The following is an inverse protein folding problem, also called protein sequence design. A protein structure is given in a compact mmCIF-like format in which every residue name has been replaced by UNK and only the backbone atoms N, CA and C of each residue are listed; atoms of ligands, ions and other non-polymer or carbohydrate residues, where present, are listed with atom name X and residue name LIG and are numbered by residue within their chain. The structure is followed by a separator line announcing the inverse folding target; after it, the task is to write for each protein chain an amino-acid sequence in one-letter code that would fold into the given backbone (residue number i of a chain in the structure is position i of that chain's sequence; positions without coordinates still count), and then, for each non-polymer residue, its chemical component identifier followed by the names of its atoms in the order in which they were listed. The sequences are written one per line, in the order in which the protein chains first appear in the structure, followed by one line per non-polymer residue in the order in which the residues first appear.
data_IF_042239145305
#
_entry.id   IF_042239145305
#
_cell.length_a   1.000
_cell.length_b   1.000
_cell.length_c   1.000
_cell.angle_alpha   90.00
_cell.angle_beta   90.00
_cell.angle_gamma   90.00
#
_symmetry.space_group_name_H-M   'P 1'
#
loop_
_entity.id
_entity.type
_entity.pdbx_description
1 polymer ?
#
# COMPACT_ATOMS: atom_id res chain seq x y z
N UNK A 1 -0.23 -2.63 -22.21
CA UNK A 1 -0.40 -1.51 -21.75
C UNK A 1 0.52 -1.49 -20.05
N UNK A 2 0.96 -0.31 -20.11
CA UNK A 2 1.23 -0.21 -18.46
C UNK A 2 -0.22 -0.27 -17.24
N UNK A 3 0.24 -0.92 -16.49
CA UNK A 3 -0.64 -1.13 -15.21
C UNK A 3 -0.13 0.10 -14.37
N UNK A 4 -1.14 0.94 -14.45
CA UNK A 4 -1.17 1.63 -13.16
C UNK A 4 -1.54 1.92 -11.83
N UNK A 5 -0.93 1.44 -10.66
CA UNK A 5 -1.56 1.01 -9.30
C UNK A 5 -1.34 2.26 -8.23
N UNK A 6 -2.18 2.27 -6.95
CA UNK A 6 -2.02 3.66 -6.48
C UNK A 6 -2.06 2.83 -4.94
N UNK A 7 -1.28 3.15 -3.94
CA UNK A 7 -1.06 2.70 -2.83
C UNK A 7 -0.61 3.39 -1.31
N UNK A 8 -0.83 3.20 0.01
CA UNK A 8 -0.86 3.93 1.06
C UNK A 8 0.48 3.26 1.59
N UNK A 9 1.53 3.51 2.45
CA UNK A 9 2.66 3.05 3.47
C UNK A 9 1.94 4.30 4.61
N UNK A 10 1.31 3.07 5.33
CA UNK A 10 1.36 3.83 7.23
C UNK A 10 3.25 3.20 7.30
N UNK A 11 3.46 4.49 8.45
CA UNK A 11 4.44 4.19 9.04
C UNK A 11 4.62 5.01 10.02
N UNK A 12 5.44 4.51 11.28
CA UNK A 12 5.37 5.28 12.71
C UNK A 12 6.81 4.97 13.26
N UNK A 13 7.13 6.10 14.38
CA UNK A 13 7.92 6.14 14.88
C UNK A 13 7.99 5.56 16.34
N UNK A 14 9.20 4.34 15.96
CA UNK A 14 8.89 3.80 17.70
C UNK A 14 10.68 3.57 18.26
N UNK A 15 10.45 4.10 19.71
CA UNK A 15 12.19 4.43 20.22
C UNK A 15 12.92 4.54 19.36
N UNK A 16 12.56 5.98 18.69
CA UNK A 16 13.76 6.39 17.17
C UNK A 16 13.51 5.70 16.14
N UNK A 17 13.24 4.47 16.10
CA UNK A 17 12.91 3.39 14.53
C UNK A 17 11.92 3.90 13.89
N UNK A 18 12.26 4.00 12.36
CA UNK A 18 11.26 3.32 11.57
C UNK A 18 10.68 2.03 11.56
N UNK A 19 9.35 2.38 11.77
CA UNK A 19 8.46 1.18 11.09
C UNK A 19 7.81 1.00 10.10
N UNK A 20 7.13 0.46 9.42
CA UNK A 20 6.36 0.53 8.25
C UNK A 20 5.69 -0.44 7.86
N UNK A 21 4.17 -0.34 7.60
CA UNK A 21 3.30 -1.82 7.51
C UNK A 21 3.53 -2.33 5.90
N UNK A 22 3.56 -3.62 5.85
CA UNK A 22 3.84 -4.48 4.78
C UNK A 22 2.48 -5.49 4.62
N UNK A 23 1.68 -5.76 3.70
CA UNK A 23 0.96 -6.73 3.49
C UNK A 23 1.67 -7.89 2.93
N UNK A 24 1.32 -9.28 3.39
CA UNK A 24 1.75 -10.30 2.64
C UNK A 24 0.60 -10.49 2.07
N UNK A 25 0.36 -10.86 0.12
CA UNK A 25 -0.40 -11.56 -0.72
C UNK A 25 -1.11 -12.77 0.08
N UNK A 26 -2.35 -12.59 -0.19
CA UNK A 26 -3.39 -14.04 0.32
C UNK A 26 -3.03 -14.74 -1.08
N UNK A 27 -3.44 -16.33 -1.10
CA UNK A 27 -4.13 -16.98 -2.23
C UNK A 27 -2.99 -18.63 -2.03
N UNK A 28 -3.98 -19.34 -3.18
CA UNK A 28 -3.46 -20.65 -3.09
C UNK A 28 -1.73 -20.62 -4.03
N UNK A 29 -1.64 -19.91 -4.48
CA UNK A 29 0.17 -19.86 -5.21
C UNK A 29 0.87 -19.06 -3.94
N UNK A 30 0.79 -18.62 -3.12
CA UNK A 30 0.90 -18.09 -2.08
C UNK A 30 1.24 -19.18 -0.79
N UNK A 31 0.56 -19.32 -0.34
CA UNK A 31 -0.10 -20.82 0.67
C UNK A 31 0.97 -21.12 1.20
N UNK A 32 1.81 -21.98 0.51
CA UNK A 32 3.39 -22.67 1.20
C UNK A 32 4.82 -21.21 0.57
N UNK A 33 4.84 -20.23 0.52
CA UNK A 33 5.56 -19.33 0.73
C UNK A 33 5.67 -18.21 1.93
N UNK A 34 6.20 -18.43 2.77
CA UNK A 34 6.17 -17.53 3.92
C UNK A 34 7.33 -16.37 3.64
N UNK A 35 7.86 -17.01 2.85
CA UNK A 35 9.22 -16.10 2.81
C UNK A 35 9.52 -15.92 1.53
N UNK A 36 9.01 -14.76 1.04
CA UNK A 36 8.86 -14.01 -0.46
C UNK A 36 8.45 -13.12 -0.93
N UNK A 37 7.04 -12.45 -0.48
CA UNK A 37 6.30 -11.19 -1.08
C UNK A 37 5.97 -10.62 0.30
N UNK A 38 6.77 -9.60 0.19
CA UNK A 38 5.84 -8.14 1.08
C UNK A 38 5.49 -6.83 -0.09
N UNK A 39 3.88 -6.37 0.18
CA UNK A 39 4.17 -5.48 -0.23
C UNK A 39 2.90 -4.53 0.05
N UNK A 40 3.48 -2.85 -0.56
CA UNK A 40 2.63 -2.34 0.06
C UNK A 40 1.29 -2.19 -0.26
N UNK A 41 -0.07 -2.08 0.16
CA UNK A 41 -1.07 -2.44 0.24
C UNK A 41 -1.34 -0.86 -1.68
N UNK A 42 -1.89 -1.39 -2.50
CA UNK A 42 -2.45 -1.10 -3.80
C UNK A 42 -2.93 -2.00 -4.84
N UNK A 43 -3.61 -1.40 -5.24
CA UNK A 43 -4.55 -1.58 -6.66
C UNK A 43 -4.60 -0.85 -7.63
N UNK A 44 -5.50 -0.98 -8.42
CA UNK A 44 -5.69 -0.24 -9.93
C UNK A 44 -7.12 0.55 -9.92
N UNK A 45 -7.08 1.79 -10.19
CA UNK A 45 -8.03 2.67 -10.38
C UNK A 45 -9.42 2.13 -11.07
N UNK A 46 -10.32 2.29 -10.27
CA UNK A 46 -11.47 2.43 -10.90
C UNK A 46 -12.03 3.63 -11.59
N UNK A 47 -13.32 3.56 -12.27
CA UNK A 47 -13.79 4.69 -13.21
C UNK A 47 -13.80 5.62 -12.59
N UNK A 48 -13.33 6.70 -12.91
CA UNK A 48 -13.66 8.21 -12.24
C UNK A 48 -12.88 8.18 -11.07
N UNK A 49 -12.19 7.18 -10.27
CA UNK A 49 -11.70 7.72 -8.79
C UNK A 49 -10.01 8.45 -9.41
N UNK A 50 -9.98 9.20 -7.92
CA UNK A 50 -9.02 9.75 -8.24
C UNK A 50 -7.86 8.78 -7.34
N UNK A 51 -6.50 8.95 -8.07
CA UNK A 51 -5.44 8.34 -7.28
C UNK A 51 -5.38 7.96 -5.78
N UNK A 52 -5.31 8.87 -5.38
CA UNK A 52 -5.42 8.94 -3.67
C UNK A 52 -6.78 8.07 -2.97
N UNK A 53 -7.84 8.46 -3.84
CA UNK A 53 -9.40 7.59 -3.33
C UNK A 53 -9.12 6.27 -3.86
N UNK A 54 -8.62 5.96 -4.77
CA UNK A 54 -7.62 4.31 -5.30
C UNK A 54 -6.71 3.75 -4.24
N UNK A 55 -6.17 4.95 -3.93
CA UNK A 55 -5.15 4.21 -2.73
C UNK A 55 -5.68 3.92 -1.65
N UNK A 56 -6.62 4.90 -0.88
CA UNK A 56 -7.43 4.87 0.08
C UNK A 56 -8.54 3.47 0.59
N UNK A 57 -9.25 3.06 -0.74
CA UNK A 57 -10.40 1.88 -1.07
C UNK A 57 -9.38 1.07 -0.70
N UNK A 58 -8.36 0.56 -1.71
CA UNK A 58 -7.42 -0.58 -1.68
C UNK A 58 -6.88 -0.62 -0.46
N UNK A 59 -6.01 0.30 0.05
CA UNK A 59 -5.49 -0.26 1.64
C UNK A 59 -6.95 -0.22 2.69
N UNK A 60 -8.19 -0.18 2.39
CA UNK A 60 -9.15 -0.74 3.56
C UNK A 60 -9.74 -2.23 2.71
N UNK A 61 -9.82 -2.20 1.51
CA UNK A 61 -9.70 -3.31 1.45
C UNK A 61 -8.69 -4.71 1.91
N UNK A 62 -7.40 -4.34 1.61
CA UNK A 62 -6.50 -5.57 2.04
C UNK A 62 -5.90 -5.55 3.59
N UNK A 63 -6.56 -4.29 3.96
CA UNK A 63 -6.07 -4.05 5.47
C UNK A 63 -7.27 -3.85 6.35
N UNK A 64 -8.28 -3.63 6.32
CA UNK A 64 -9.42 -3.45 6.82
C UNK A 64 -9.87 -1.89 7.83
N UNK A 65 -8.74 -1.23 7.16
CA UNK A 65 -8.39 0.16 8.13
C UNK A 65 -8.46 1.24 7.19
N UNK A 66 -9.18 2.42 7.74
CA UNK A 66 -9.17 3.67 7.32
C UNK A 66 -8.18 4.56 7.21
N UNK A 67 -7.37 4.77 6.29
CA UNK A 67 -6.80 5.73 5.68
C UNK A 67 -6.60 7.40 5.46
N UNK A 68 -6.73 8.14 7.01
CA UNK A 68 -7.05 9.14 7.28
C UNK A 68 -6.07 9.98 7.84
N UNK A 69 -5.63 11.08 7.50
CA UNK A 69 -4.90 12.10 8.15
C UNK A 69 -3.98 13.05 6.68
N UNK A 70 -2.92 13.73 7.04
CA UNK A 70 -2.05 14.27 6.53
C UNK A 70 -1.12 13.15 5.48
N UNK A 71 -1.41 12.65 3.77
CA UNK A 71 -0.66 12.69 2.90
C UNK A 71 0.51 13.01 2.46
N UNK A 72 1.85 12.57 2.59
CA UNK A 72 2.86 12.52 2.08
C UNK A 72 2.70 12.21 0.53
N UNK A 73 2.82 13.00 -0.37
CA UNK A 73 3.41 12.19 -1.60
C UNK A 73 4.66 12.14 -1.95
N UNK A 74 4.91 10.19 -2.48
CA UNK A 74 6.22 9.82 -2.34
C UNK A 74 6.47 9.58 -3.74
N UNK A 75 5.65 10.08 -4.28
CA UNK A 75 5.62 10.19 -6.26
C UNK A 75 5.61 8.55 -6.83
N UNK A 76 5.90 8.81 -7.97
CA UNK A 76 5.36 6.94 -9.10
C UNK A 76 7.38 6.43 -9.06
N UNK A 77 7.09 5.02 -8.93
CA UNK A 77 7.99 4.30 -9.39
C UNK A 77 7.40 3.30 -10.35
N UNK A 78 8.64 3.03 -11.17
CA UNK A 78 8.65 2.19 -12.13
C UNK A 78 8.87 0.93 -12.10
N UNK A 79 7.67 -0.22 -12.24
CA UNK A 79 8.08 -1.53 -11.61
C UNK A 79 8.67 -2.29 -12.51
N UNK A 80 9.10 -3.53 -12.21
CA UNK A 80 9.70 -4.32 -14.60
C UNK A 80 7.80 -5.30 -14.50
N UNK A 81 8.03 -5.46 -15.92
CA UNK A 81 6.38 -5.64 -16.18
C UNK A 81 5.71 -4.41 -16.84
N UNK A 82 6.44 -3.24 -16.81
CA UNK A 82 5.17 -1.87 -17.02
C UNK A 82 4.73 -1.38 -15.94
N UNK A 83 4.41 -1.67 -14.92
CA UNK A 83 3.64 -1.32 -14.10
C UNK A 83 3.78 -0.46 -13.17
N UNK A 84 3.80 0.71 -12.99
CA UNK A 84 3.89 2.11 -12.49
C UNK A 84 2.66 2.18 -11.29
N UNK A 85 3.57 2.34 -10.02
CA UNK A 85 2.89 2.16 -8.94
C UNK A 85 3.10 4.43 -8.40
N UNK A 86 2.21 4.22 -7.84
CA UNK A 86 2.36 5.87 -7.01
C UNK A 86 1.46 5.50 -5.36
N UNK A 87 2.83 5.96 -4.52
CA UNK A 87 2.59 5.56 -3.12
C UNK A 87 2.23 6.70 -2.67
N UNK A 88 1.16 6.77 -1.58
CA UNK A 88 1.54 7.67 -0.46
C UNK A 88 1.34 7.21 1.27
N UNK A 89 2.43 8.81 1.82
CA UNK A 89 3.05 7.94 3.20
C UNK A 89 1.98 8.25 3.97
N UNK A 90 1.81 7.75 5.15
CA UNK A 90 0.61 8.14 6.17
C UNK A 90 1.45 7.90 7.82
N UNK A 91 1.31 8.69 8.22
CA UNK A 91 2.00 8.28 9.64
C UNK A 91 1.12 8.13 10.93
N UNK A 92 0.75 7.16 10.87
CA UNK A 92 -0.48 6.56 11.31
C UNK A 92 0.66 5.34 12.64
N UNK A 93 -0.24 5.36 14.03
CA UNK A 93 -0.26 4.29 15.12
C UNK A 93 -1.42 3.49 14.77
N UNK A 94 -0.94 2.38 14.48
CA UNK A 94 -2.46 1.02 14.14
C UNK A 94 -2.22 0.67 15.94
N UNK A 95 -2.98 1.44 16.51
CA UNK A 95 -3.28 0.28 17.92
C UNK A 95 -4.09 -1.24 17.39
N UNK A 96 -2.94 -2.18 17.94
CA UNK A 96 -2.74 -3.58 17.52
C UNK A 96 -2.82 -4.20 16.11
N UNK A 97 -1.51 -4.19 15.93
CA UNK A 97 -0.90 -5.48 14.87
C UNK A 97 -0.12 -6.30 16.27
#
# INVERSE_FOLDING_TARGET
MSTYSNGILLFRFRNERLEVMLVHPGGPIWAKKDYGVWSIPKGLPEEHESPLDTAKREFREETGFEAEGEFIDLGELNQPNRKIVHIWALEKNLCNI
#
